data_IF_288229072827
#
_entry.id   IF_288229072827
#
_cell.length_a   1.000
_cell.length_b   1.000
_cell.length_c   1.000
_cell.angle_alpha   90.00
_cell.angle_beta   90.00
_cell.angle_gamma   90.00
#
_symmetry.space_group_name_H-M   'P 1'
#
loop_
_entity.id
_entity.type
_entity.pdbx_description
1 polymer ?
#
# COMPACT_ATOMS: atom_id res chain seq x y z
N UNK A 1 -32.07 8.82 25.71
CA UNK A 1 -31.51 8.13 25.63
C UNK A 1 -32.03 7.01 24.34
N UNK A 2 -31.52 7.03 23.18
CA UNK A 2 -31.45 6.95 21.68
C UNK A 2 -30.34 5.67 21.67
N UNK A 3 -30.79 4.35 21.49
CA UNK A 3 -30.23 3.17 21.19
C UNK A 3 -29.42 3.97 19.86
N UNK A 4 -27.72 3.99 20.29
CA UNK A 4 -27.18 3.55 19.02
C UNK A 4 -27.93 1.97 18.37
N UNK A 5 -28.07 2.40 17.28
CA UNK A 5 -28.26 1.23 16.12
C UNK A 5 -26.94 0.30 16.01
N UNK A 6 -26.80 -0.62 16.00
CA UNK A 6 -25.72 -2.02 15.60
C UNK A 6 -25.51 -1.72 14.53
N UNK A 7 -23.95 -1.43 14.09
CA UNK A 7 -23.68 -1.11 12.85
C UNK A 7 -24.03 -2.16 11.85
N UNK A 8 -24.29 -3.48 12.08
CA UNK A 8 -24.75 -4.59 11.65
C UNK A 8 -26.24 -4.74 10.71
N UNK A 9 -27.46 -3.88 11.62
CA UNK A 9 -28.59 -3.69 11.06
C UNK A 9 -28.60 -2.82 10.13
N UNK A 10 -27.33 -2.18 9.43
CA UNK A 10 -27.56 -1.26 8.30
C UNK A 10 -27.11 -2.13 6.93
N UNK A 11 -26.44 -3.24 7.24
CA UNK A 11 -26.33 -4.11 6.03
C UNK A 11 -26.72 -4.88 5.17
N UNK A 12 -28.36 -4.69 5.62
CA UNK A 12 -29.32 -5.41 5.05
C UNK A 12 -29.68 -5.31 3.51
N UNK A 13 -28.89 -4.15 2.83
CA UNK A 13 -29.48 -3.32 1.66
C UNK A 13 -29.11 -4.07 0.55
N UNK A 14 -27.67 -5.14 0.51
CA UNK A 14 -27.68 -5.30 -0.78
C UNK A 14 -27.45 -7.61 -1.19
N UNK A 15 -28.03 -7.91 0.44
CA UNK A 15 -28.02 -9.44 0.25
C UNK A 15 -26.69 -10.01 0.15
N UNK A 16 -25.61 -9.12 0.52
CA UNK A 16 -23.88 -10.11 0.78
C UNK A 16 -23.67 -9.35 1.81
N UNK A 17 -22.80 -10.80 2.31
CA UNK A 17 -22.67 -10.88 4.02
C UNK A 17 -20.99 -10.31 3.54
N UNK A 18 -20.43 -9.77 3.49
CA UNK A 18 -18.92 -9.20 3.83
C UNK A 18 -18.02 -9.85 4.80
N UNK A 19 -18.58 -10.43 5.78
CA UNK A 19 -17.95 -11.35 7.06
C UNK A 19 -18.14 -12.70 6.30
N UNK A 20 -19.13 -13.45 5.50
CA UNK A 20 -18.87 -14.94 5.51
C UNK A 20 -17.93 -14.97 4.02
N UNK A 21 -17.84 -14.06 3.46
CA UNK A 21 -16.87 -13.55 2.17
C UNK A 21 -15.76 -13.40 2.71
N UNK A 22 -15.26 -12.78 4.11
CA UNK A 22 -13.95 -12.42 4.02
C UNK A 22 -12.95 -13.84 5.03
N UNK A 23 -14.17 -14.41 5.65
CA UNK A 23 -13.95 -16.10 6.05
C UNK A 23 -13.49 -17.00 5.14
N UNK A 24 -14.34 -16.60 3.74
CA UNK A 24 -13.99 -17.37 2.51
C UNK A 24 -12.72 -17.40 2.19
N UNK A 25 -12.39 -16.14 1.91
CA UNK A 25 -11.19 -15.59 1.47
C UNK A 25 -9.86 -15.35 2.15
N UNK A 26 -9.64 -15.83 3.58
CA UNK A 26 -9.04 -16.00 4.35
C UNK A 26 -8.30 -17.00 3.99
N UNK A 27 -9.39 -18.17 4.53
CA UNK A 27 -9.38 -19.37 3.82
C UNK A 27 -8.60 -19.76 2.77
N UNK A 28 -8.55 -18.84 1.51
CA UNK A 28 -8.30 -19.21 0.27
C UNK A 28 -6.80 -18.98 0.29
N UNK A 29 -5.55 -19.65 0.44
CA UNK A 29 -4.63 -19.33 0.08
C UNK A 29 -3.92 -18.40 -1.03
N UNK A 30 -3.14 -17.15 -0.94
CA UNK A 30 -2.93 -16.56 -2.16
C UNK A 30 -1.62 -15.82 -2.27
N UNK A 31 -0.38 -16.41 -1.71
CA UNK A 31 0.78 -16.34 -1.26
C UNK A 31 1.34 -16.47 -2.22
N UNK A 32 1.40 -17.40 -3.31
CA UNK A 32 1.99 -18.17 -4.24
C UNK A 32 1.59 -18.01 -5.60
N UNK A 33 0.01 -18.31 -5.47
CA UNK A 33 -0.49 -18.17 -6.64
C UNK A 33 -1.92 -17.64 -6.27
N UNK A 34 -3.10 -16.87 -6.73
CA UNK A 34 -3.91 -16.55 -6.58
C UNK A 34 -4.98 -16.78 -7.86
N UNK A 35 -4.80 -17.72 -8.02
CA UNK A 35 -6.15 -18.28 -8.87
C UNK A 35 -7.40 -18.99 -8.45
N UNK A 36 -7.48 -19.28 -7.42
CA UNK A 36 -8.18 -19.82 -6.41
C UNK A 36 -8.77 -18.75 -5.70
N UNK A 37 -8.08 -17.72 -5.19
CA UNK A 37 -8.80 -16.41 -4.84
C UNK A 37 -9.78 -15.33 -5.28
N UNK A 38 -9.05 -15.92 -7.09
CA UNK A 38 -9.53 -14.88 -8.38
C UNK A 38 -10.98 -15.63 -8.56
N UNK A 39 -10.83 -16.84 -8.23
CA UNK A 39 -12.22 -17.62 -8.71
C UNK A 39 -13.18 -17.20 -7.97
N UNK A 40 -12.63 -17.29 -6.10
CA UNK A 40 -13.61 -17.10 -5.20
C UNK A 40 -14.29 -15.63 -5.93
N UNK A 41 -14.13 -14.65 -6.16
CA UNK A 41 -14.24 -13.14 -6.06
C UNK A 41 -14.80 -13.69 -7.54
N UNK A 42 -14.51 -13.80 -8.72
CA UNK A 42 -15.60 -13.54 -9.60
C UNK A 42 -16.83 -14.73 -9.54
N UNK A 43 -16.51 -15.83 -8.98
CA UNK A 43 -18.03 -16.83 -8.38
C UNK A 43 -19.00 -15.81 -7.83
N UNK A 44 -18.38 -14.65 -6.61
CA UNK A 44 -19.06 -14.07 -6.19
C UNK A 44 -19.44 -13.15 -7.16
N UNK A 45 -19.05 -12.57 -7.29
CA UNK A 45 -19.76 -11.07 -8.26
C UNK A 45 -21.12 -11.75 -9.31
N UNK A 46 -20.55 -13.22 -9.90
CA UNK A 46 -21.36 -13.29 -11.05
C UNK A 46 -22.43 -13.60 -10.38
N UNK A 47 -22.85 -14.63 -8.99
CA UNK A 47 -23.74 -14.84 -8.17
C UNK A 47 -24.41 -13.78 -7.87
N UNK A 48 -24.12 -12.71 -7.71
CA UNK A 48 -24.56 -11.39 -7.59
C UNK A 48 -25.45 -10.88 -9.12
N UNK A 49 -24.74 -11.01 -9.94
CA UNK A 49 -25.46 -10.94 -11.55
C UNK A 49 -24.53 -9.57 -12.07
N UNK A 50 -23.54 -9.65 -11.56
CA UNK A 50 -22.63 -9.07 -12.29
C UNK A 50 -21.49 -8.85 -13.05
N UNK A 51 -21.60 -8.27 -14.28
CA UNK A 51 -20.45 -8.88 -15.55
C UNK A 51 -19.31 -9.01 -15.04
N UNK A 52 -18.41 -9.61 -14.98
CA UNK A 52 -17.04 -9.91 -14.61
C UNK A 52 -15.86 -9.56 -16.04
N UNK A 53 -15.04 -9.09 -16.15
CA UNK A 53 -13.64 -9.38 -16.78
C UNK A 53 -12.76 -9.58 -16.30
N UNK A 54 -11.92 -10.92 -16.58
CA UNK A 54 -10.52 -10.92 -16.36
C UNK A 54 -9.52 -10.25 -17.35
N UNK A 55 -8.27 -9.15 -17.01
CA UNK A 55 -7.27 -8.75 -18.03
C UNK A 55 -6.19 -9.96 -18.05
N UNK A 56 -5.56 -9.21 -19.37
CA UNK A 56 -4.19 -9.81 -19.40
C UNK A 56 -3.32 -9.78 -18.78
N UNK A 57 -3.62 -8.66 -17.63
CA UNK A 57 -2.67 -8.74 -16.47
C UNK A 57 -3.05 -9.47 -15.06
N UNK A 58 -3.98 -10.21 -15.44
CA UNK A 58 -4.97 -10.91 -14.08
C UNK A 58 -5.45 -10.59 -13.26
N UNK A 59 -5.93 -9.12 -13.37
CA UNK A 59 -6.87 -8.10 -12.50
C UNK A 59 -8.30 -8.19 -13.14
N UNK A 60 -9.34 -8.77 -11.31
CA UNK A 60 -10.40 -8.92 -12.20
C UNK A 60 -11.50 -7.17 -11.79
N UNK A 61 -11.81 -6.79 -12.97
CA UNK A 61 -12.52 -5.44 -13.16
C UNK A 61 -14.32 -5.94 -13.34
N UNK A 62 -14.98 -5.04 -12.55
CA UNK A 62 -16.10 -5.23 -12.75
C UNK A 62 -16.99 -3.80 -12.99
N UNK A 63 -17.49 -3.33 -13.19
CA UNK A 63 -18.47 -2.11 -13.64
C UNK A 63 -19.91 -1.90 -13.66
N UNK A 64 -20.09 -1.20 -12.87
CA UNK A 64 -21.63 -0.17 -12.69
C UNK A 64 -21.58 0.94 -13.15
N UNK A 65 -22.93 1.14 -13.89
CA UNK A 65 -22.96 2.48 -14.61
C UNK A 65 -24.41 2.98 -14.99
N UNK A 66 -24.68 4.23 -14.69
CA UNK A 66 -25.65 4.78 -14.74
C UNK A 66 -26.32 4.91 -15.88
N UNK A 67 -27.68 5.23 -16.32
CA UNK A 67 -28.29 5.26 -17.71
C UNK A 67 -27.20 6.43 -18.43
N UNK A 68 -26.96 7.43 -17.61
CA UNK A 68 -26.02 8.36 -18.68
C UNK A 68 -24.80 9.12 -17.93
N UNK A 69 -23.75 7.87 -17.73
CA UNK A 69 -23.02 7.69 -17.10
C UNK A 69 -21.73 9.44 -17.21
N UNK A 70 -21.72 9.90 -18.11
CA UNK A 70 -20.49 11.35 -18.36
C UNK A 70 -21.56 11.84 -17.81
N UNK A 71 -22.43 12.10 -16.95
CA UNK A 71 -23.58 13.11 -16.09
C UNK A 71 -23.12 13.18 -14.62
N UNK A 72 -22.10 12.42 -14.18
CA UNK A 72 -21.38 11.84 -12.60
C UNK A 72 -19.94 11.49 -13.19
N UNK A 73 -19.45 11.54 -12.13
CA UNK A 73 -17.96 11.30 -11.69
C UNK A 73 -17.54 9.85 -12.24
N UNK A 74 -16.59 9.45 -12.47
CA UNK A 74 -16.48 7.67 -12.56
C UNK A 74 -15.23 7.58 -11.48
N UNK A 75 -16.01 6.67 -10.45
CA UNK A 75 -15.06 6.03 -9.08
C UNK A 75 -14.84 5.02 -9.37
N UNK A 76 -13.40 4.95 -9.38
CA UNK A 76 -12.55 3.59 -9.40
C UNK A 76 -12.33 2.89 -7.57
N UNK A 77 -12.70 1.42 -6.92
CA UNK A 77 -12.43 0.64 -5.98
C UNK A 77 -11.60 0.44 -6.28
N UNK A 78 -10.27 0.13 -5.45
CA UNK A 78 -9.07 -0.64 -6.07
C UNK A 78 -8.61 -1.03 -4.63
N UNK A 79 -8.39 -2.72 -4.75
CA UNK A 79 -7.35 -3.26 -3.31
C UNK A 79 -6.74 -4.85 -4.23
N UNK A 80 -6.21 -5.59 -3.69
CA UNK A 80 -5.41 -7.09 -4.31
C UNK A 80 -5.87 -7.66 -3.35
N UNK A 81 -5.72 -9.13 -4.14
CA UNK A 81 -5.81 -10.33 -3.66
C UNK A 81 -4.79 -11.33 -3.44
N UNK A 82 -3.22 -10.68 -4.08
CA UNK A 82 -2.52 -11.59 -3.42
C UNK A 82 -1.86 -11.10 -1.79
N UNK A 83 -1.09 -11.90 -1.36
CA UNK A 83 -0.70 -11.78 0.12
C UNK A 83 0.84 -12.24 0.01
N UNK A 84 1.35 -11.66 1.20
CA UNK A 84 2.74 -12.44 1.70
C UNK A 84 2.65 -13.79 1.91
N UNK A 85 3.80 -14.22 2.14
CA UNK A 85 4.70 -15.61 2.51
C UNK A 85 5.09 -15.35 3.73
N UNK A 86 5.08 -16.68 4.85
CA UNK A 86 4.16 -17.63 4.83
C UNK A 86 2.74 -17.66 4.81
N UNK A 87 2.04 -18.65 4.27
CA UNK A 87 0.56 -18.22 4.56
C UNK A 87 0.22 -18.55 6.12
N UNK A 88 -0.57 -18.13 6.80
CA UNK A 88 -1.46 -18.17 8.32
C UNK A 88 -2.75 -18.98 8.08
N UNK A 89 -2.92 -19.91 8.64
CA UNK A 89 -4.13 -20.32 8.48
C UNK A 89 -5.45 -19.96 9.09
N UNK A 90 -6.87 -19.79 8.23
CA UNK A 90 -7.75 -18.81 9.23
C UNK A 90 -8.32 -19.60 10.77
N UNK A 91 -8.26 -18.74 11.15
CA UNK A 91 -9.02 -18.59 12.71
C UNK A 91 -10.02 -17.48 12.86
N UNK A 92 -11.36 -18.09 13.70
CA UNK A 92 -12.00 -17.02 14.39
C UNK A 92 -11.96 -16.98 15.61
N UNK A 93 -11.57 -16.06 15.77
CA UNK A 93 -11.60 -15.94 17.69
C UNK A 93 -13.46 -15.32 18.05
N UNK A 94 -14.42 -15.71 18.42
CA UNK A 94 -15.58 -15.00 18.23
C UNK A 94 -15.73 -14.59 20.22
N UNK A 95 -15.94 -13.27 20.44
CA UNK A 95 -16.43 -12.85 21.84
C UNK A 95 -17.44 -13.77 22.44
N UNK A 96 -17.43 -14.71 23.40
CA UNK A 96 -18.04 -14.81 24.42
C UNK A 96 -19.29 -14.16 24.74
N UNK A 97 -19.90 -14.24 24.18
CA UNK A 97 -21.41 -14.31 24.28
C UNK A 97 -22.48 -14.74 25.10
N UNK A 98 -22.32 -14.00 26.61
CA UNK A 98 -23.26 -15.09 27.68
C UNK A 98 -22.40 -14.81 29.20
N UNK A 99 -23.45 -15.27 30.06
CA UNK A 99 -23.03 -15.23 31.29
C UNK A 99 -22.54 -16.84 31.98
N UNK A 100 -22.35 -17.63 30.79
CA UNK A 100 -21.33 -18.84 31.41
C UNK A 100 -19.75 -18.93 31.49
N UNK A 101 -19.53 -17.88 32.06
CA UNK A 101 -17.73 -17.74 32.19
C UNK A 101 -17.67 -18.72 33.59
N UNK A 102 -18.07 -19.87 33.46
CA UNK A 102 -17.39 -20.46 34.52
C UNK A 102 -16.10 -20.54 35.28
N UNK A 103 -16.04 -19.66 36.23
CA UNK A 103 -14.43 -19.66 36.66
C UNK A 103 -14.06 -20.85 36.76
N UNK A 104 -13.03 -21.43 36.01
CA UNK A 104 -11.96 -22.22 36.14
C UNK A 104 -11.01 -21.29 36.22
N UNK A 105 -9.79 -21.41 37.41
CA UNK A 105 -8.49 -20.64 37.46
C UNK A 105 -7.92 -21.46 37.47
N UNK A 106 -7.10 -21.29 36.23
CA UNK A 106 -5.79 -21.99 35.58
C UNK A 106 -5.52 -22.86 34.40
N UNK A 107 -6.55 -21.42 33.25
CA UNK A 107 -5.74 -21.53 32.02
C UNK A 107 -4.87 -20.14 31.72
N UNK A 108 -3.61 -20.55 31.35
CA UNK A 108 -2.99 -19.42 31.06
C UNK A 108 -3.51 -18.75 29.66
N UNK A 109 -3.46 -17.51 30.45
CA UNK A 109 -3.60 -16.90 29.21
C UNK A 109 -2.66 -16.39 27.95
N UNK A 110 -3.04 -16.87 27.44
CA UNK A 110 -1.43 -16.77 25.85
C UNK A 110 -1.84 -15.41 25.70
N UNK A 111 -0.41 -14.58 25.33
CA UNK A 111 -0.32 -13.10 25.16
C UNK A 111 -1.16 -12.35 23.96
N UNK A 112 -2.16 -13.66 23.20
CA UNK A 112 -2.74 -13.25 22.40
C UNK A 112 -4.46 -12.86 22.78
N UNK A 113 -4.37 -12.97 24.03
CA UNK A 113 -6.01 -12.76 24.81
C UNK A 113 -5.96 -11.20 25.19
N UNK A 114 -4.92 -10.64 25.05
CA UNK A 114 -4.71 -9.01 25.54
C UNK A 114 -4.91 -8.44 23.70
N UNK A 115 -5.27 -8.55 23.10
CA UNK A 115 -4.84 -7.68 21.58
C UNK A 115 -6.25 -7.53 21.12
N UNK A 116 -7.30 -8.74 21.35
CA UNK A 116 -8.24 -8.23 20.48
C UNK A 116 -9.79 -7.43 21.86
N UNK A 117 -9.27 -7.80 23.47
CA UNK A 117 -9.91 -6.80 23.83
C UNK A 117 -11.84 -7.74 24.37
N UNK A 118 -11.55 -8.69 23.57
CA UNK A 118 -12.79 -9.72 23.92
C UNK A 118 -13.48 -9.30 22.72
N UNK A 119 -13.09 -8.77 21.53
CA UNK A 119 -13.93 -8.44 20.16
C UNK A 119 -14.09 -9.33 19.34
N UNK A 120 -14.62 -10.05 18.73
CA UNK A 120 -14.97 -11.11 17.76
C UNK A 120 -14.32 -10.32 16.22
N UNK A 121 -12.78 -11.25 16.30
CA UNK A 121 -12.08 -11.18 15.35
C UNK A 121 -11.91 -12.36 14.11
N UNK A 122 -11.27 -12.06 12.95
CA UNK A 122 -10.84 -12.97 11.61
C UNK A 122 -9.09 -13.33 11.68
N UNK A 123 -8.41 -13.92 11.96
CA UNK A 123 -7.11 -14.12 12.22
C UNK A 123 -6.87 -15.32 10.54
N UNK A 124 -5.30 -14.65 10.32
CA UNK A 124 -5.12 -15.41 9.16
C UNK A 124 -3.88 -14.34 8.03
N UNK A 125 -3.55 -15.58 7.08
CA UNK A 125 -2.74 -14.10 6.13
C UNK A 125 -3.85 -13.23 5.39
N UNK A 126 -3.75 -12.25 5.36
CA UNK A 126 -4.57 -11.22 4.46
C UNK A 126 -5.39 -11.11 5.00
N UNK A 127 -5.76 -11.11 6.33
CA UNK A 127 -7.06 -10.86 7.16
C UNK A 127 -7.29 -9.02 7.82
N UNK A 128 -6.50 -8.44 6.99
CA UNK A 128 -6.12 -7.12 7.18
C UNK A 128 -5.33 -6.49 5.93
N UNK A 129 -4.88 -6.96 5.45
CA UNK A 129 -4.41 -6.96 4.02
C UNK A 129 -4.04 -7.93 2.93
N UNK A 130 -5.12 -7.80 2.05
CA UNK A 130 -5.81 -6.76 1.93
C UNK A 130 -7.35 -7.32 1.28
N UNK A 131 -7.64 -8.64 2.30
CA UNK A 131 -9.39 -9.18 1.85
C UNK A 131 -10.11 -9.04 2.70
N UNK A 132 -10.09 -8.05 3.83
CA UNK A 132 -11.08 -7.44 5.31
C UNK A 132 -11.11 -6.20 4.20
N UNK A 133 -10.16 -5.27 3.48
CA UNK A 133 -10.50 -4.13 2.76
C UNK A 133 -11.18 -4.83 1.76
N UNK A 134 -11.05 -5.26 0.72
CA UNK A 134 -11.60 -6.12 -0.04
C UNK A 134 -13.10 -6.29 0.27
N UNK A 135 -13.25 -7.24 0.97
CA UNK A 135 -14.95 -7.36 1.26
C UNK A 135 -15.46 -6.29 1.73
N UNK A 136 -14.46 -5.05 2.47
CA UNK A 136 -15.28 -3.75 2.49
C UNK A 136 -16.24 -3.29 1.37
N UNK A 137 -14.98 -2.62 0.21
CA UNK A 137 -15.27 -2.25 -1.05
C UNK A 137 -16.29 -3.26 -2.46
N UNK A 138 -15.97 -4.75 -1.50
CA UNK A 138 -17.04 -5.37 -2.52
C UNK A 138 -18.63 -5.49 -2.39
N UNK A 139 -18.44 -5.32 -0.37
CA UNK A 139 -20.21 -5.03 -0.16
C UNK A 139 -20.52 -3.29 -0.63
N UNK A 140 -19.43 -2.41 -0.90
CA UNK A 140 -20.37 -1.11 -1.14
C UNK A 140 -20.54 -1.33 -2.54
N UNK A 141 -19.67 -1.50 -3.43
CA UNK A 141 -19.69 -1.83 -4.86
C UNK A 141 -21.06 -2.79 -5.09
N UNK A 142 -21.55 -3.99 -4.36
CA UNK A 142 -22.86 -4.49 -4.36
C UNK A 142 -24.08 -3.83 -4.68
N UNK A 143 -23.72 -3.28 -3.10
CA UNK A 143 -24.81 -2.17 -2.54
C UNK A 143 -25.26 -0.84 -3.54
N UNK A 144 -24.21 -0.67 -4.19
CA UNK A 144 -24.33 0.73 -4.96
C UNK A 144 -24.81 0.46 -6.39
N UNK A 145 -26.23 1.44 -6.64
CA UNK A 145 -26.75 1.53 -7.98
C UNK A 145 -26.43 3.18 -8.49
N UNK A 146 -25.59 3.25 -9.52
CA UNK A 146 -25.64 4.54 -9.63
C UNK A 146 -26.49 5.18 -10.37
N UNK A 147 -27.63 6.56 -10.00
CA UNK A 147 -27.58 7.21 -10.85
C UNK A 147 -27.51 8.25 -12.02
N UNK A 148 -26.14 8.61 -11.34
CA UNK A 148 -25.20 9.11 -12.11
C UNK A 148 -23.65 8.95 -11.84
N UNK A 149 -22.92 9.03 -13.04
CA UNK A 149 -21.88 8.64 -13.03
C UNK A 149 -21.33 7.12 -13.64
N UNK A 150 -20.51 6.53 -12.95
CA UNK A 150 -19.76 4.70 -13.19
C UNK A 150 -19.19 4.71 -12.21
N UNK A 151 -19.13 3.39 -11.41
CA UNK A 151 -18.30 2.51 -11.06
C UNK A 151 -17.45 1.67 -11.03
N UNK A 152 -16.52 1.71 -10.97
CA UNK A 152 -15.30 0.42 -11.26
C UNK A 152 -14.99 -0.45 -10.15
N UNK A 153 -15.12 -1.52 -9.66
CA UNK A 153 -14.21 -2.19 -9.02
C UNK A 153 -13.44 -3.28 -9.67
N UNK A 154 -11.54 -2.32 -9.24
CA UNK A 154 -10.75 -3.14 -10.26
C UNK A 154 -9.89 -3.81 -8.67
N UNK A 155 -9.68 -5.17 -8.80
CA UNK A 155 -8.98 -5.86 -8.11
C UNK A 155 -8.02 -6.47 -8.54
N UNK A 156 -6.18 -6.53 -8.39
CA UNK A 156 -5.15 -6.83 -8.66
C UNK A 156 -4.78 -7.83 -7.88
N UNK A 157 -4.20 -8.93 -8.55
CA UNK A 157 -3.21 -9.97 -8.80
C UNK A 157 -1.98 -9.96 -7.56
N UNK A 158 -1.50 -8.79 -7.50
CA UNK A 158 0.13 -8.82 -7.25
C UNK A 158 0.94 -7.33 -6.63
N UNK A 159 0.10 -6.75 -5.75
CA UNK A 159 0.50 -5.90 -5.37
C UNK A 159 1.76 -6.29 -4.14
N UNK A 160 1.32 -7.15 -3.17
CA UNK A 160 3.14 -7.29 -2.46
C UNK A 160 4.22 -7.92 -3.39
N UNK A 161 4.01 -8.11 -4.67
CA UNK A 161 5.20 -8.12 -5.55
C UNK A 161 5.64 -6.67 -5.92
N UNK A 162 5.18 -7.00 -7.52
CA UNK A 162 5.75 -6.09 -8.59
C UNK A 162 4.17 -5.22 -8.66
N UNK A 163 3.28 -5.05 -8.48
CA UNK A 163 1.99 -4.29 -8.92
C UNK A 163 1.94 -4.05 -10.20
N UNK A 164 2.21 -5.40 -11.25
CA UNK A 164 2.12 -4.93 -12.79
C UNK A 164 0.41 -5.20 -13.18
N UNK A 165 -0.34 -5.19 -12.23
CA UNK A 165 -1.92 -5.19 -12.34
C UNK A 165 -2.07 -3.77 -12.03
N UNK A 166 -1.78 -3.08 -11.49
CA UNK A 166 -2.33 -1.64 -10.87
C UNK A 166 -1.31 -0.73 -12.10
N UNK A 167 -0.28 -1.22 -12.39
CA UNK A 167 0.93 -0.37 -13.14
C UNK A 167 0.09 -0.78 -14.90
N UNK A 168 -0.46 -1.87 -15.21
CA UNK A 168 -1.32 -1.95 -16.46
C UNK A 168 -2.44 -1.02 -16.55
N UNK A 169 -3.69 -1.35 -15.49
CA UNK A 169 -4.65 -0.58 -14.97
C UNK A 169 -4.92 1.08 -15.11
N UNK A 170 -3.46 1.20 -14.48
CA UNK A 170 -3.09 2.84 -14.84
C UNK A 170 -2.29 3.27 -15.98
N UNK A 171 -2.51 2.47 -17.03
CA UNK A 171 -1.58 2.68 -18.45
C UNK A 171 0.05 2.89 -18.07
N UNK A 172 0.58 2.58 -16.81
CA UNK A 172 2.15 2.96 -16.55
C UNK A 172 2.91 2.06 -17.82
N UNK A 173 2.39 0.44 -17.41
CA UNK A 173 3.15 -0.39 -18.54
C UNK A 173 2.85 0.10 -20.04
N UNK A 174 4.20 -0.13 -20.58
CA UNK A 174 4.15 0.21 -22.46
C UNK A 174 3.21 -0.67 -23.17
N UNK A 175 2.26 0.17 -23.87
CA UNK A 175 1.30 -0.86 -24.79
C UNK A 175 -0.23 -0.44 -23.99
N UNK A 176 -0.35 0.06 -23.04
CA UNK A 176 -1.60 -0.22 -22.35
C UNK A 176 -2.91 1.02 -23.09
N UNK A 177 -3.77 0.18 -23.92
CA UNK A 177 -4.77 1.14 -24.44
C UNK A 177 -5.94 1.12 -23.73
N UNK A 178 -5.82 0.13 -23.06
CA UNK A 178 -7.16 0.07 -21.89
C UNK A 178 -6.90 0.69 -20.30
N UNK A 179 -6.75 1.81 -20.11
CA UNK A 179 -6.39 2.94 -18.95
C UNK A 179 -7.69 3.16 -18.32
N UNK A 180 -7.86 3.09 -17.10
CA UNK A 180 -8.78 3.08 -16.01
C UNK A 180 -8.29 4.66 -15.80
N UNK A 181 -9.64 5.03 -16.54
CA UNK A 181 -9.86 7.00 -16.31
C UNK A 181 -10.28 7.44 -15.09
N UNK A 182 -10.61 7.16 -13.72
CA UNK A 182 -11.32 7.22 -13.00
C UNK A 182 -10.50 8.88 -12.45
N UNK A 183 -12.25 9.61 -12.19
CA UNK A 183 -12.21 10.74 -11.32
C UNK A 183 -12.04 10.81 -9.75
N UNK A 184 -11.89 9.73 -9.41
CA UNK A 184 -11.72 9.34 -8.11
C UNK A 184 -11.49 7.80 -7.32
N UNK A 185 -10.50 7.73 -6.89
CA UNK A 185 -10.14 6.73 -6.54
C UNK A 185 -10.52 6.15 -4.64
N UNK A 186 -10.82 5.02 -4.49
CA UNK A 186 -10.61 4.58 -3.31
C UNK A 186 -10.04 3.23 -3.04
N UNK A 187 -8.90 2.85 -2.57
CA UNK A 187 -7.94 2.27 -2.70
C UNK A 187 -7.94 1.35 -1.03
N UNK A 188 -8.51 0.52 -1.36
CA UNK A 188 -8.68 -0.96 -0.08
C UNK A 188 -7.26 -0.81 0.57
N UNK A 189 -7.31 -0.73 1.76
CA UNK A 189 -5.80 -0.93 2.47
C UNK A 189 -6.12 -0.82 4.16
N UNK A 190 -5.08 -1.76 4.90
CA UNK A 190 -5.63 -1.61 6.45
C UNK A 190 -4.92 -0.18 6.82
N UNK A 191 -6.10 0.24 6.98
CA UNK A 191 -5.63 2.06 7.83
C UNK A 191 -6.40 1.84 8.84
N UNK A 192 -7.06 0.86 9.89
CA UNK A 192 -7.47 1.13 11.25
C UNK A 192 -8.77 2.53 10.89
N UNK A 193 -9.61 2.22 9.93
CA UNK A 193 -10.69 2.73 9.22
C UNK A 193 -10.07 4.54 9.17
N UNK A 194 -9.15 5.14 8.98
CA UNK A 194 -8.47 6.25 8.99
C UNK A 194 -8.69 6.78 7.36
N UNK A 195 -8.50 8.32 6.63
CA UNK A 195 -8.88 8.28 5.83
C UNK A 195 -7.64 8.75 5.29
N UNK A 196 -6.21 7.80 4.85
CA UNK A 196 -4.72 8.09 4.61
C UNK A 196 -5.06 9.08 3.18
N UNK A 197 -4.32 9.95 2.69
CA UNK A 197 -4.29 10.94 1.51
C UNK A 197 -2.82 11.31 1.12
N UNK A 198 -1.96 10.49 1.49
CA UNK A 198 -0.63 10.73 1.33
C UNK A 198 0.07 9.37 1.27
N UNK A 199 1.49 9.21 0.72
CA UNK A 199 2.34 8.33 1.12
C UNK A 199 3.14 8.41 0.30
N UNK A 200 4.33 7.90 0.95
CA UNK A 200 6.00 8.18 0.78
C UNK A 200 6.32 7.21 -0.60
N UNK A 201 6.72 7.94 -2.01
CA UNK A 201 7.13 6.86 -2.46
C UNK A 201 8.44 5.66 -2.24
N UNK A 202 8.45 4.73 -3.21
CA UNK A 202 10.04 3.61 -2.41
C UNK A 202 10.75 3.55 -4.13
N UNK A 203 11.90 4.13 -3.68
CA UNK A 203 13.33 3.80 -4.60
C UNK A 203 14.39 3.01 -4.67
N UNK A 204 14.94 2.11 -5.11
CA UNK A 204 16.47 1.32 -4.45
C UNK A 204 17.23 1.92 -5.60
N UNK A 205 18.39 2.13 -5.32
CA UNK A 205 19.67 2.54 -6.21
C UNK A 205 20.92 2.39 -6.07
N UNK A 206 21.35 2.14 -6.91
CA UNK A 206 22.74 1.85 -7.24
C UNK A 206 23.87 2.80 -7.55
N UNK A 207 24.91 3.03 -7.03
CA UNK A 207 25.87 4.07 -6.79
C UNK A 207 27.00 3.39 -7.03
N UNK A 208 27.95 3.41 -8.67
CA UNK A 208 28.60 2.56 -9.22
C UNK A 208 30.15 3.67 -9.09
N UNK A 209 30.89 3.24 -8.75
CA UNK A 209 32.54 4.07 -8.74
C UNK A 209 33.14 3.13 -9.71
N UNK A 210 33.18 3.72 -10.43
CA UNK A 210 34.85 2.86 -11.95
C UNK A 210 35.99 4.02 -11.57
N UNK A 211 37.12 3.21 -11.13
CA UNK A 211 38.44 3.60 -10.89
C UNK A 211 39.55 3.02 -11.81
N UNK A 212 40.59 3.01 -11.87
CA UNK A 212 41.76 2.17 -12.57
C UNK A 212 42.42 1.87 -11.24
N UNK A 213 42.95 0.14 -11.40
CA UNK A 213 43.57 -0.73 -10.37
C UNK A 213 45.65 -0.48 -10.56
N UNK A 214 45.47 0.01 -9.58
CA UNK A 214 47.38 -0.42 -9.31
C UNK A 214 47.83 -0.92 -8.48
N UNK A 215 49.09 -1.21 -8.23
CA UNK A 215 49.43 -2.14 -6.72
C UNK A 215 49.52 -0.60 -5.83
N UNK A 216 49.47 -1.37 -4.37
CA UNK A 216 49.62 -0.25 -3.47
C UNK A 216 50.11 0.99 -3.18
N UNK A 217 51.38 -0.18 -3.29
CA UNK A 217 52.21 0.79 -3.10
C UNK A 217 52.95 1.66 -3.75
N UNK A 218 51.98 1.96 -5.26
CA UNK A 218 52.40 2.50 -6.44
C UNK A 218 51.47 4.02 -6.44
N UNK A 219 52.26 5.15 -6.92
CA UNK A 219 51.54 6.20 -6.95
C UNK A 219 50.23 6.25 -8.18
N UNK A 220 49.85 5.56 -8.79
CA UNK A 220 48.82 4.98 -9.71
C UNK A 220 47.95 5.14 -9.23
N UNK A 221 46.82 4.76 -10.33
CA UNK A 221 45.59 3.96 -10.41
C UNK A 221 44.32 5.54 -10.19
N UNK A 222 43.08 4.97 -10.13
CA UNK A 222 42.27 5.82 -9.03
C UNK A 222 41.50 4.95 -8.42
N UNK A 223 41.14 5.35 -7.21
CA UNK A 223 40.59 4.44 -6.43
C UNK A 223 39.05 4.70 -5.79
N UNK A 224 38.71 3.83 -6.19
CA UNK A 224 36.72 4.03 -6.28
C UNK A 224 36.81 3.62 -4.47
N UNK A 225 37.26 2.91 -3.85
CA UNK A 225 37.15 2.94 -2.69
C UNK A 225 37.29 4.12 -1.60
N UNK A 226 38.27 4.96 -1.98
CA UNK A 226 38.68 6.30 -1.79
C UNK A 226 37.41 7.42 -1.83
N UNK A 227 36.78 7.12 -3.39
CA UNK A 227 35.94 8.29 -3.48
C UNK A 227 34.68 7.77 -3.26
N UNK A 228 34.63 6.90 -2.77
CA UNK A 228 33.20 6.32 -2.02
C UNK A 228 33.08 7.56 -0.67
N UNK A 229 34.18 8.14 -0.32
CA UNK A 229 33.92 9.14 1.19
C UNK A 229 33.09 10.47 0.53
N UNK A 230 33.65 10.72 -0.97
CA UNK A 230 32.97 11.97 -1.29
C UNK A 230 31.09 11.26 -2.20
N UNK A 231 31.06 10.43 -2.63
CA UNK A 231 29.67 9.84 -2.50
C UNK A 231 28.97 9.53 -1.35
N UNK A 232 29.20 9.02 -0.67
CA UNK A 232 28.52 8.56 1.15
C UNK A 232 28.29 9.97 1.61
N UNK A 233 29.24 11.14 1.31
CA UNK A 233 28.87 12.44 1.99
C UNK A 233 27.84 12.93 1.00
N UNK A 234 28.08 13.36 -0.84
CA UNK A 234 26.42 13.72 -0.91
C UNK A 234 25.42 12.67 -0.42
N UNK A 235 25.90 11.87 -0.59
CA UNK A 235 24.30 11.01 -0.08
C UNK A 235 23.61 11.05 1.07
N UNK A 236 24.20 11.59 2.32
CA UNK A 236 24.23 12.35 3.55
C UNK A 236 23.49 13.71 3.44
N UNK A 237 23.85 14.51 2.43
CA UNK A 237 23.32 15.73 1.97
C UNK A 237 22.56 16.18 1.16
N UNK A 238 21.82 14.87 0.41
CA UNK A 238 20.90 15.05 -0.66
C UNK A 238 19.92 15.85 -0.28
N UNK A 239 19.25 15.57 1.09
CA UNK A 239 17.84 16.31 1.33
C UNK A 239 18.17 17.52 2.13
N UNK A 240 19.27 18.03 2.07
CA UNK A 240 19.80 19.08 3.15
C UNK A 240 19.29 20.03 2.95
N UNK A 241 18.59 20.74 1.50
CA UNK A 241 17.86 21.64 1.14
C UNK A 241 16.65 21.53 0.78
N UNK A 242 15.89 20.46 1.18
CA UNK A 242 14.59 19.63 0.92
C UNK A 242 13.40 20.12 2.12
N UNK A 243 12.98 20.70 1.30
CA UNK A 243 11.52 21.28 2.16
C UNK A 243 10.74 20.08 2.96
N UNK A 244 10.34 20.19 3.85
CA UNK A 244 9.52 19.00 4.65
C UNK A 244 7.73 19.20 3.29
N UNK A 245 7.32 17.96 2.90
CA UNK A 245 6.10 18.01 2.39
C UNK A 245 5.22 18.07 3.84
N UNK A 246 4.00 18.51 3.46
CA UNK A 246 2.74 19.46 4.69
C UNK A 246 2.29 17.65 5.00
N UNK A 247 2.33 16.60 4.48
CA UNK A 247 1.30 15.56 4.69
C UNK A 247 2.55 14.58 5.29
N UNK A 248 3.83 14.76 4.33
CA UNK A 248 4.61 13.53 4.69
C UNK A 248 5.90 13.67 5.34
N UNK A 249 6.26 14.83 5.71
CA UNK A 249 7.72 15.57 6.34
C UNK A 249 8.75 15.36 5.34
N UNK A 250 9.65 15.14 5.92
CA UNK A 250 11.00 15.32 4.72
C UNK A 250 11.16 13.85 4.17
N UNK A 251 11.73 13.85 3.24
CA UNK A 251 12.03 12.85 2.07
C UNK A 251 13.25 12.19 3.17
N UNK A 252 13.81 10.74 2.26
CA UNK A 252 14.68 10.23 3.49
C UNK A 252 15.73 9.35 2.39
N UNK A 253 16.84 9.48 2.14
CA UNK A 253 17.28 8.59 1.52
C UNK A 253 18.54 8.61 2.42
N UNK A 254 18.91 6.73 2.43
CA UNK A 254 19.66 6.27 3.25
C UNK A 254 20.30 5.07 2.17
N UNK A 255 22.12 5.02 2.77
CA UNK A 255 22.27 4.22 2.19
C UNK A 255 22.38 3.04 2.91
N UNK A 256 22.53 1.98 1.74
CA UNK A 256 22.06 0.39 3.25
C UNK A 256 23.16 -0.29 3.09
N UNK A 257 24.04 -0.21 1.53
CA UNK A 257 25.26 -1.17 1.75
C UNK A 257 25.88 -0.90 0.88
N UNK A 258 27.41 -0.68 0.87
CA UNK A 258 28.49 -0.72 0.04
C UNK A 258 29.23 -2.14 -0.34
N UNK A 259 30.05 -1.72 -1.24
CA UNK A 259 30.69 -3.01 -1.20
C UNK A 259 31.89 -2.64 -2.54
N UNK A 260 33.09 -2.91 -2.27
CA UNK A 260 34.22 -2.44 -2.69
C UNK A 260 35.51 -3.27 -2.40
N UNK A 261 36.76 -2.97 -3.64
CA UNK A 261 37.87 -3.66 -3.32
C UNK A 261 37.79 -5.37 -3.15
N UNK A 262 39.02 -6.20 -3.61
CA UNK A 262 39.02 -7.46 -3.53
C UNK A 262 40.03 -7.94 -2.91
N UNK A 263 41.34 -6.87 -3.25
CA UNK A 263 42.82 -7.36 -2.43
C UNK A 263 43.31 -6.18 -1.65
N UNK A 264 44.29 -6.49 -0.70
CA UNK A 264 44.67 -5.95 0.38
C UNK A 264 46.34 -4.72 0.10
N UNK A 265 47.22 -5.26 -1.12
CA UNK A 265 47.55 -4.75 -2.03
C UNK A 265 47.20 -4.02 -3.18
N UNK A 266 46.61 -3.79 -3.66
CA UNK A 266 45.90 -3.34 -4.77
C UNK A 266 44.61 -1.93 -4.62
N UNK A 267 45.01 -0.96 -5.60
CA UNK A 267 44.16 0.36 -5.39
C UNK A 267 43.00 -0.33 -6.29
N UNK A 268 41.52 -0.14 -5.49
CA UNK A 268 40.89 -0.33 -6.08
C UNK A 268 40.33 -0.07 -7.02
N UNK A 269 39.79 -0.86 -7.82
CA UNK A 269 39.14 -0.16 -9.17
C UNK A 269 37.39 0.35 -9.06
N UNK A 270 36.57 -0.50 -8.43
CA UNK A 270 35.08 -0.75 -8.14
C UNK A 270 35.27 -0.94 -7.01
N UNK A 271 33.79 0.45 -7.11
CA UNK A 271 33.06 0.44 -5.50
C UNK A 271 31.64 0.65 -5.65
N UNK A 272 30.80 -0.15 -5.18
CA UNK A 272 29.30 0.51 -4.84
C UNK A 272 28.66 0.64 -4.13
N UNK A 273 27.70 1.40 -3.83
CA UNK A 273 26.77 2.22 -2.89
C UNK A 273 25.15 2.09 -2.99
N UNK A 274 24.28 1.15 -1.92
CA UNK A 274 22.92 0.78 -3.05
C UNK A 274 22.90 1.68 -1.50
N UNK A 275 21.49 2.32 -1.95
CA UNK A 275 20.44 3.10 -1.71
C UNK A 275 18.93 3.15 -1.72
N UNK A 276 18.36 3.55 -0.58
CA UNK A 276 16.79 3.31 -0.23
C UNK A 276 16.47 4.53 -0.62
N UNK A 277 15.56 5.52 -1.27
CA UNK A 277 14.91 6.49 -1.20
C UNK A 277 13.07 6.26 -0.92
N UNK A 278 13.29 7.02 -0.22
CA UNK A 278 11.75 7.77 0.56
C UNK A 278 11.36 9.15 0.18
N UNK A 279 10.70 8.81 -1.06
CA UNK A 279 10.51 10.30 -1.71
C UNK A 279 9.32 11.27 -1.36
N UNK A 280 9.21 12.26 -1.62
CA UNK A 280 7.81 12.78 -1.73
C UNK A 280 7.49 13.45 -2.83
N UNK A 281 6.26 14.08 -2.93
CA UNK A 281 6.00 14.97 -4.03
C UNK A 281 6.39 15.94 -4.42
N UNK A 282 6.91 16.69 -5.61
CA UNK A 282 6.91 15.81 -6.58
C UNK A 282 7.49 15.50 -7.37
N UNK A 283 8.97 14.82 -6.47
CA UNK A 283 9.66 13.65 -6.90
C UNK A 283 9.59 12.70 -7.68
N UNK A 284 9.91 12.82 -8.79
CA UNK A 284 10.07 11.25 -9.67
C UNK A 284 10.86 10.50 -9.46
N UNK A 285 11.32 8.72 -9.95
CA UNK A 285 11.99 7.92 -9.70
C UNK A 285 13.40 9.02 -10.41
N UNK A 286 12.90 9.00 -11.92
CA UNK A 286 13.73 9.94 -12.88
C UNK A 286 14.17 10.93 -12.22
N UNK A 287 13.67 11.69 -11.58
CA UNK A 287 13.90 12.81 -11.24
C UNK A 287 14.88 12.81 -10.23
N UNK A 288 14.61 11.61 -9.17
CA UNK A 288 15.43 11.16 -7.83
C UNK A 288 17.14 10.55 -8.62
N UNK A 289 17.04 9.76 -9.64
CA UNK A 289 17.78 9.05 -10.46
C UNK A 289 18.75 9.76 -10.57
N UNK A 290 18.53 11.25 -11.58
CA UNK A 290 19.82 12.28 -12.23
C UNK A 290 20.19 12.88 -11.45
N UNK A 291 18.95 13.66 -9.98
CA UNK A 291 19.83 14.45 -9.25
C UNK A 291 20.68 13.81 -8.05
N UNK A 292 20.59 12.57 -7.76
CA UNK A 292 21.64 11.79 -7.48
C UNK A 292 23.12 11.48 -7.81
N UNK A 293 23.19 11.75 -9.11
CA UNK A 293 24.18 11.54 -9.95
C UNK A 293 25.03 12.77 -10.21
N UNK A 294 24.20 13.40 -10.51
CA UNK A 294 24.87 15.27 -10.06
C UNK A 294 25.61 15.42 -9.08
N UNK A 295 24.63 15.01 -7.62
CA UNK A 295 25.60 15.23 -6.75
C UNK A 295 26.65 14.59 -5.98
N UNK A 296 26.48 13.41 -6.79
CA UNK A 296 27.76 12.21 -6.53
C UNK A 296 28.53 12.65 -7.15
N UNK A 297 28.81 12.86 -8.75
CA UNK A 297 29.59 13.46 -9.17
C UNK A 297 30.44 14.81 -9.34
N UNK A 298 29.60 15.72 -8.53
CA UNK A 298 29.92 16.84 -8.22
C UNK A 298 31.08 16.26 -6.87
N UNK A 299 30.64 15.51 -6.08
CA UNK A 299 31.49 15.63 -4.96
C UNK A 299 32.34 14.53 -5.26
N UNK A 300 32.32 13.45 -6.03
CA UNK A 300 33.55 12.88 -5.85
C UNK A 300 34.51 13.76 -7.06
N UNK A 301 33.89 14.15 -8.11
CA UNK A 301 34.95 14.98 -8.60
C UNK A 301 35.74 16.49 -7.99
N UNK A 302 35.34 16.70 -7.20
CA UNK A 302 35.89 17.79 -5.74
C UNK A 302 36.77 16.83 -5.05
N UNK A 303 37.11 15.47 -4.83
CA UNK A 303 38.28 14.85 -4.05
C UNK A 303 39.12 14.82 -5.09
N UNK A 304 40.48 15.13 -4.13
CA UNK A 304 41.60 15.08 -4.38
C UNK A 304 42.41 13.96 -4.73
N UNK A 305 44.27 13.61 -5.01
CA UNK A 305 44.86 12.79 -5.12
C UNK A 305 44.06 11.24 -5.58
N UNK A 306 44.16 9.84 -4.93
CA UNK A 306 43.86 8.82 -5.74
C UNK A 306 42.34 8.51 -6.17
N UNK A 307 41.65 9.43 -5.76
CA UNK A 307 40.62 9.47 -5.65
C UNK A 307 39.81 10.39 -6.74
N UNK A 308 40.74 11.04 -7.41
CA UNK A 308 40.23 11.76 -8.93
C UNK A 308 40.38 11.14 -10.11
N UNK A 309 39.93 11.36 -11.01
CA UNK A 309 39.39 10.30 -12.31
C UNK A 309 38.55 8.98 -11.72
N UNK A 310 37.56 9.09 -10.78
CA UNK A 310 36.69 8.02 -10.87
C UNK A 310 35.04 8.41 -11.43
N UNK A 311 35.01 7.35 -12.39
CA UNK A 311 33.47 7.81 -12.82
C UNK A 311 32.48 7.59 -12.18
N UNK A 312 31.50 7.69 -12.37
CA UNK A 312 30.19 7.71 -11.50
C UNK A 312 29.28 7.57 -12.26
N UNK A 313 28.57 6.13 -12.36
CA UNK A 313 27.00 6.22 -12.66
C UNK A 313 26.03 5.73 -11.54
N UNK A 314 24.53 6.05 -12.07
CA UNK A 314 23.95 5.83 -10.60
C UNK A 314 22.25 5.23 -11.75
N UNK A 315 22.18 4.13 -11.14
CA UNK A 315 21.15 3.27 -11.53
C UNK A 315 20.02 3.04 -10.91
N UNK A 316 18.75 3.16 -10.95
CA UNK A 316 17.50 2.81 -9.90
C UNK A 316 17.87 0.87 -10.38
N UNK A 317 17.52 0.27 -9.28
CA UNK A 317 17.23 -1.18 -9.55
C UNK A 317 16.03 -1.41 -10.65
N UNK A 318 16.83 -2.66 -11.62
CA UNK A 318 15.57 -2.93 -12.78
C UNK A 318 14.92 -3.48 -12.16
N UNK A 319 13.70 -3.64 -12.59
CA UNK A 319 12.34 -3.71 -12.61
C UNK A 319 11.55 -3.98 -13.33
N UNK A 320 10.43 -4.72 -13.55
CA UNK A 320 9.16 -4.93 -14.48
C UNK A 320 8.37 -3.78 -14.71
N UNK A 321 7.88 -3.71 -13.53
CA UNK A 321 6.97 -2.35 -12.84
C UNK A 321 7.46 -0.89 -12.76
N UNK A 322 6.78 -0.20 -12.75
CA UNK A 322 7.28 1.40 -12.43
C UNK A 322 7.55 1.22 -10.92
N UNK A 323 8.12 2.08 -10.41
CA UNK A 323 7.88 2.41 -8.75
C UNK A 323 6.98 3.01 -8.68
N UNK A 324 7.21 2.62 -7.07
CA UNK A 324 5.87 3.62 -6.60
C UNK A 324 6.20 5.34 -6.18
N UNK A 325 5.96 5.98 -7.35
CA UNK A 325 6.07 7.29 -6.58
C UNK A 325 5.47 7.86 -5.60
N UNK A 326 5.75 8.62 -4.94
CA UNK A 326 4.99 10.03 -3.43
C UNK A 326 3.51 10.23 -4.70
N UNK A 327 2.45 9.95 -3.60
CA UNK A 327 1.20 10.58 -3.53
C UNK A 327 0.55 11.54 -2.92
N UNK A 328 -0.05 12.45 -3.02
CA UNK A 328 -0.89 13.49 -1.94
C UNK A 328 -2.20 14.02 -2.81
N UNK A 329 -3.28 13.75 -2.15
CA UNK A 329 -4.25 14.15 -2.30
C UNK A 329 -4.40 15.42 -1.36
N UNK A 330 -5.17 16.83 -1.72
CA UNK A 330 -5.32 17.87 -0.70
C UNK A 330 -6.17 17.05 0.11
N UNK A 331 -6.18 16.93 1.61
CA UNK A 331 -6.49 17.04 3.03
C UNK A 331 -7.89 17.65 2.65
N UNK A 332 -7.89 18.75 2.42
CA UNK A 332 -9.39 19.66 2.25
C UNK A 332 -10.01 19.09 0.91
N UNK A 333 -10.04 18.28 0.41
CA UNK A 333 -10.64 17.79 -0.92
C UNK A 333 -12.21 17.16 -0.80
N UNK A 334 -13.31 17.58 -1.30
CA UNK A 334 -14.40 17.06 -1.05
C UNK A 334 -14.28 16.02 -0.64
N UNK A 335 -14.01 14.83 -1.66
CA UNK A 335 -14.14 13.04 -1.53
C UNK A 335 -13.28 13.02 -0.25
N UNK A 336 -12.59 13.87 0.13
CA UNK A 336 -11.52 13.27 1.43
C UNK A 336 -12.43 13.66 2.98
N UNK A 337 -13.46 14.80 2.78
CA UNK A 337 -14.22 15.14 3.66
C UNK A 337 -15.75 14.26 3.70
N UNK A 338 -16.23 14.17 2.78
CA UNK A 338 -17.00 12.46 2.44
C UNK A 338 -16.83 11.95 3.38
N UNK A 339 -15.29 10.70 2.60
CA UNK A 339 -14.87 10.09 3.24
C UNK A 339 -14.85 9.52 4.79
N UNK A 340 -14.16 10.83 5.38
CA UNK A 340 -13.42 11.27 6.74
C UNK A 340 -15.11 11.21 7.41
N UNK A 341 -16.45 11.53 6.92
CA UNK A 341 -17.57 11.90 7.75
C UNK A 341 -18.28 10.67 7.53
N UNK A 342 -18.20 9.59 6.56
CA UNK A 342 -18.67 8.33 6.65
C UNK A 342 -18.11 7.69 7.42
N UNK A 343 -16.82 7.37 7.49
CA UNK A 343 -16.01 6.34 8.48
C UNK A 343 -16.20 7.02 9.98
N UNK A 344 -16.32 8.54 10.08
CA UNK A 344 -16.57 9.01 11.32
C UNK A 344 -18.28 8.43 11.89
N UNK A 345 -19.19 7.99 11.26
CA UNK A 345 -20.08 8.55 11.01
C UNK A 345 -20.27 6.43 11.24
N UNK A 346 -19.54 5.85 10.78
CA UNK A 346 -19.81 4.48 10.73
C UNK A 346 -19.03 3.43 12.26
N UNK A 347 -18.12 4.38 12.84
CA UNK A 347 -17.20 4.22 13.83
C UNK A 347 -17.80 4.65 14.78
N UNK A 348 -18.84 5.60 14.95
CA UNK A 348 -19.95 5.63 16.27
C UNK A 348 -20.10 4.42 16.99
N UNK A 349 -19.40 4.10 18.55
CA UNK A 349 -19.21 3.14 19.47
C UNK A 349 -18.49 2.00 19.26
N UNK A 350 -17.33 2.02 18.42
CA UNK A 350 -16.49 1.01 18.01
C UNK A 350 -15.48 1.43 19.07
N UNK A 351 -15.00 0.21 20.08
CA UNK A 351 -13.70 0.43 21.00
C UNK A 351 -12.84 2.10 20.59
N UNK A 352 -12.18 2.59 21.50
CA UNK A 352 -10.70 2.91 20.99
C UNK A 352 -11.32 4.70 19.94
N UNK A 353 -12.63 5.01 19.87
CA UNK A 353 -13.09 6.22 19.06
C UNK A 353 -12.09 6.61 17.61
N UNK A 354 -11.94 5.51 16.94
CA UNK A 354 -10.87 5.01 15.95
C UNK A 354 -11.94 5.38 14.58
N UNK A 355 -11.42 6.17 13.60
CA UNK A 355 -11.67 6.10 12.59
C UNK A 355 -12.02 7.63 11.67
N UNK A 356 -11.23 7.44 10.40
CA UNK A 356 -12.23 9.07 10.29
C UNK A 356 -11.40 10.19 10.12
N UNK A 357 -9.88 10.08 11.26
CA UNK A 357 -8.55 11.02 10.92
C UNK A 357 -8.56 11.21 9.85
N UNK A 358 -8.01 12.06 9.42
CA UNK A 358 -7.04 12.19 8.13
C UNK A 358 -5.80 12.52 8.08
N UNK A 359 -5.39 11.41 7.28
CA UNK A 359 -3.36 11.08 7.51
C UNK A 359 -2.59 10.68 6.65
N UNK A 360 -1.18 10.59 6.37
CA UNK A 360 -0.82 9.95 5.41
C UNK A 360 -0.61 8.24 5.40
N UNK A 361 -0.33 7.49 4.80
CA UNK A 361 -0.36 6.07 5.06
C UNK A 361 1.15 5.55 4.83
N UNK A 362 1.03 4.58 6.12
CA UNK A 362 2.64 4.54 6.17
C UNK A 362 3.19 3.76 5.60
N UNK A 363 2.97 2.75 4.56
CA UNK A 363 3.28 2.41 3.61
C UNK A 363 3.55 2.22 2.01
N UNK A 364 4.00 1.61 1.27
CA UNK A 364 3.43 1.69 0.22
C UNK A 364 2.36 1.58 -0.36
N UNK A 365 1.77 1.23 -1.91
CA UNK A 365 0.84 1.54 -2.29
C UNK A 365 0.40 1.16 -3.41
N UNK A 366 -0.50 0.83 -4.54
CA UNK A 366 -0.97 0.79 -5.60
C UNK A 366 -1.45 2.20 -5.90
N UNK A 367 -2.29 2.99 -4.81
CA UNK A 367 -2.60 4.09 -5.08
C UNK A 367 -1.50 5.30 -5.61
N UNK A 368 -0.35 4.72 -5.22
CA UNK A 368 0.38 5.86 -6.08
C UNK A 368 0.65 5.63 -7.77
N UNK A 369 -0.28 4.79 -8.35
CA UNK A 369 -0.05 4.56 -9.28
C UNK A 369 -1.10 5.69 -10.36
N UNK A 370 -2.42 5.54 -9.32
CA UNK A 370 -3.53 6.58 -9.61
C UNK A 370 -3.72 7.77 -9.74
N UNK A 371 -2.69 8.31 -9.39
CA UNK A 371 -2.06 10.00 -8.69
C UNK A 371 -1.41 10.44 -10.12
N UNK A 372 -2.04 12.00 -10.36
CA UNK A 372 -2.80 12.90 -9.75
C UNK A 372 -4.10 12.72 -9.54
N UNK A 373 -4.89 12.18 -9.71
CA UNK A 373 -6.84 11.81 -9.56
C UNK A 373 -6.91 12.28 -8.06
N UNK A 374 -7.60 12.50 -7.32
CA UNK A 374 -7.95 12.45 -6.11
C UNK A 374 -8.40 11.11 -5.48
N UNK A 375 -7.32 10.71 -4.89
CA UNK A 375 -7.18 9.00 -4.42
C UNK A 375 -7.22 9.43 -2.81
N UNK A 376 -8.06 8.10 -2.11
CA UNK A 376 -7.77 8.25 -0.86
C UNK A 376 -7.86 6.30 -0.37
N UNK A 377 -6.77 6.18 0.10
CA UNK A 377 -6.95 4.75 0.89
C UNK A 377 -7.57 4.73 2.35
N UNK A 378 -8.12 3.63 2.38
CA UNK A 378 -9.01 3.63 3.23
C UNK A 378 -9.82 2.04 3.34
N UNK A 379 -9.51 1.39 4.70
CA UNK A 379 -10.47 0.22 5.06
C UNK A 379 -10.22 -0.16 6.71
N UNK A 380 -10.08 -1.67 6.83
CA UNK A 380 -10.63 -2.13 7.85
C UNK A 380 -9.04 -2.88 8.41
N UNK A 381 -8.72 -3.25 9.70
CA UNK A 381 -7.24 -3.48 9.94
C UNK A 381 -6.14 -2.15 9.92
N UNK A 382 -5.07 -2.97 10.68
CA UNK A 382 -3.70 -1.79 11.21
C UNK A 382 -2.56 -2.35 10.47
N UNK A 383 -1.67 -1.73 9.87
CA UNK A 383 0.00 -2.14 9.56
C UNK A 383 0.53 -2.97 10.89
N UNK A 384 0.18 -1.72 12.06
CA UNK A 384 1.00 -2.31 13.92
C UNK A 384 0.05 -1.60 13.96
N UNK A 385 0.24 -2.74 16.10
CA UNK A 385 -0.66 -2.05 16.69
C UNK A 385 0.61 -2.12 17.95
N UNK A 386 -0.13 -1.68 19.20
CA UNK A 386 0.86 -1.66 20.07
C UNK A 386 2.36 -3.10 20.63
N UNK A 387 1.32 -4.41 20.00
CA UNK A 387 2.39 -5.36 20.15
C UNK A 387 3.33 -5.20 19.11
N UNK A 388 3.14 -4.31 17.97
CA UNK A 388 3.75 -4.52 17.14
C UNK A 388 3.40 -4.51 15.66
N UNK A 389 4.16 -5.22 14.09
CA UNK A 389 3.39 -5.59 13.38
C UNK A 389 1.76 -6.41 13.73
N UNK A 390 1.09 -6.07 12.82
CA UNK A 390 -0.12 -7.02 12.20
C UNK A 390 0.11 -7.26 10.81
N UNK A 391 -0.25 -6.62 10.13
CA UNK A 391 0.30 -7.00 8.52
C UNK A 391 1.71 -7.49 8.34
N UNK A 392 1.52 -8.73 6.96
CA UNK A 392 2.66 -9.56 7.02
C UNK A 392 3.44 -10.39 8.52
N UNK A 393 2.96 -9.93 9.50
CA UNK A 393 3.53 -11.28 10.65
C UNK A 393 2.69 -12.15 10.85
N UNK A 394 2.77 -13.30 11.71
CA UNK A 394 2.28 -14.47 11.76
C UNK A 394 0.83 -14.10 12.61
N UNK A 395 0.65 -13.26 13.50
CA UNK A 395 -0.43 -12.93 14.26
C UNK A 395 -1.65 -11.69 13.66
N UNK A 396 -1.97 -11.48 11.87
CA UNK A 396 -2.38 -10.75 11.61
C UNK A 396 -3.67 -11.52 11.82
N UNK A 397 -4.33 -9.91 11.91
CA UNK A 397 -5.69 -9.87 11.82
C UNK A 397 -6.50 -9.01 11.54
N UNK A 398 -8.17 -8.92 11.41
CA UNK A 398 -9.19 -8.05 11.34
C UNK A 398 -9.96 -8.25 12.67
N UNK A 399 -10.70 -7.02 13.03
CA UNK A 399 -11.75 -7.67 13.92
C UNK A 399 -13.04 -6.96 12.87
N UNK A 400 -14.25 -7.48 12.76
CA UNK A 400 -15.05 -8.15 12.36
C UNK A 400 -16.33 -6.21 12.10
N UNK A 401 -16.45 -6.24 13.60
CA UNK A 401 -16.51 -5.06 13.29
C UNK A 401 -16.05 -3.54 12.65
N UNK A 402 -14.99 -3.71 12.85
CA UNK A 402 -13.94 -2.34 11.68
C UNK A 402 -14.50 -3.02 10.12
N UNK A 403 -14.70 -4.46 9.66
CA UNK A 403 -14.97 -4.65 8.23
C UNK A 403 -16.42 -3.89 8.36
N UNK A 404 -17.23 -4.52 9.27
CA UNK A 404 -18.78 -3.84 9.22
C UNK A 404 -18.69 -2.27 8.80
N UNK A 405 -17.60 -1.64 9.76
CA UNK A 405 -18.10 -0.03 9.23
C UNK A 405 -16.84 0.02 8.13
N UNK A 406 -16.12 -0.06 8.19
CA UNK A 406 -15.46 -0.06 6.58
C UNK A 406 -16.55 -0.51 5.12
N UNK A 407 -17.64 -1.27 5.76
CA UNK A 407 -18.52 -2.14 4.68
C UNK A 407 -20.01 -0.75 4.59
N UNK A 408 -19.92 -0.04 5.85
CA UNK A 408 -20.75 0.94 5.35
C UNK A 408 -20.55 2.14 5.30
N UNK A 409 -19.05 2.59 5.48
CA UNK A 409 -18.25 3.83 5.06
C UNK A 409 -18.62 3.76 3.52
N UNK A 410 -17.76 2.66 2.92
CA UNK A 410 -18.27 2.54 1.90
C UNK A 410 -19.02 2.54 0.58
N UNK A 411 -20.03 2.25 0.97
CA UNK A 411 -21.78 2.23 0.67
C UNK A 411 -21.64 3.96 0.51
N UNK A 412 -22.03 4.39 2.19
CA UNK A 412 -22.28 5.54 2.30
C UNK A 412 -21.81 6.38 1.74
N UNK A 413 -20.61 6.19 1.32
CA UNK A 413 -19.79 7.31 0.12
C UNK A 413 -19.77 6.90 -1.64
N UNK A 414 -20.41 5.80 -1.64
CA UNK A 414 -20.43 5.10 -3.40
C UNK A 414 -21.61 6.24 -3.63
N UNK A 415 -22.92 6.19 -2.52
CA UNK A 415 -24.21 6.92 -2.52
C UNK A 415 -24.58 7.42 -2.79
N UNK A 416 -23.50 8.39 -1.79
CA UNK A 416 -23.57 10.12 -1.82
C UNK A 416 -22.74 10.73 -2.79
N UNK A 417 -21.68 9.64 -3.68
CA UNK A 417 -20.97 10.42 -4.67
C UNK A 417 -21.94 10.16 -6.35
N UNK A 418 -22.90 9.14 -6.43
CA UNK A 418 -23.39 8.53 -7.66
C UNK A 418 -24.40 8.07 -7.64
N UNK A 419 -25.20 8.83 -6.41
CA UNK A 419 -26.83 8.80 -6.12
C UNK A 419 -27.33 9.94 -6.59
#
# INVERSE_FOLDING_TARGET
MTDAADPGDDLAGSGFDPIGFLEAAVSTPSHEDVAEMRRLLVETLEGFGVDVAVDEAGCVVAEKASPNPENGPHVVANTHIDTVTPHVAFERDRAATGPEAGTTADDERTANDAETDGTDVIRGRGACDAKGPLAALLYGFLAADPDRGRLTLAVTPDEETLSLGAAALSGKLSGGEDRLDGDLYLVGEPTGLDVCTAAKGRFQGRVELSGEAAHAAEFAGANAVAAAEGALAAIRRFDEDAEDHPQLGAPKLTPTVVEGGGATNQVPADCAITVDRRSVPPETAEGFRSGLADAVRTAVGATDGSAANVDVDVSLTDRESPFFEAFSTDPDHEFVHLVATAARTATVGLPGSRGGEVRPFGAATEASYFAPAPTVVFGPGDLADDAGAVAHAEREYVRVREVEAAAATVASVLDRVLG
#
